data_IF_702894025328
#
_entry.id   IF_702894025328
#
_cell.length_a   1.000
_cell.length_b   1.000
_cell.length_c   1.000
_cell.angle_alpha   90.00
_cell.angle_beta   90.00
_cell.angle_gamma   90.00
#
_symmetry.space_group_name_H-M   'P 1'
#
loop_
_entity.id
_entity.type
_entity.pdbx_description
1 polymer ?
#
# COMPACT_ATOMS: atom_id res chain seq x y z
N UNK A 1 14.02 -24.53 3.22
CA UNK A 1 13.01 -23.33 3.17
C UNK A 1 11.93 -24.04 4.36
N UNK A 2 12.05 -23.28 5.55
CA UNK A 2 11.38 -23.84 6.68
C UNK A 2 10.22 -23.64 6.80
N UNK A 3 8.66 -23.80 7.28
CA UNK A 3 7.72 -23.42 7.66
C UNK A 3 7.72 -22.02 8.20
N UNK A 4 8.62 -21.66 9.16
CA UNK A 4 8.73 -20.36 9.93
C UNK A 4 8.52 -19.26 8.82
N UNK A 5 9.75 -19.39 7.84
CA UNK A 5 10.03 -18.42 6.78
C UNK A 5 9.00 -17.99 5.89
N UNK A 6 8.14 -19.45 5.58
CA UNK A 6 7.13 -18.57 4.90
C UNK A 6 5.81 -17.77 5.51
N UNK A 7 5.57 -18.24 6.60
CA UNK A 7 4.80 -17.55 7.96
C UNK A 7 5.30 -16.33 8.04
N UNK A 8 6.50 -15.64 8.02
CA UNK A 8 6.96 -14.64 8.65
C UNK A 8 6.98 -14.04 7.19
N UNK A 9 6.81 -14.39 6.38
CA UNK A 9 7.00 -13.55 4.92
C UNK A 9 5.24 -13.12 4.71
N UNK A 10 4.35 -14.20 4.91
CA UNK A 10 3.12 -14.11 4.98
C UNK A 10 2.68 -13.08 5.99
N UNK A 11 2.80 -12.82 7.25
CA UNK A 11 2.50 -11.86 8.05
C UNK A 11 3.04 -10.53 8.02
N UNK A 12 4.50 -10.74 7.77
CA UNK A 12 5.62 -9.21 7.65
C UNK A 12 5.14 -8.18 6.12
N UNK A 13 4.56 -9.18 4.99
CA UNK A 13 5.05 -8.52 3.55
C UNK A 13 3.42 -8.93 3.04
N UNK A 14 2.97 -10.31 3.14
CA UNK A 14 1.64 -11.23 2.42
C UNK A 14 0.50 -10.25 3.12
N UNK A 15 -0.01 -10.16 4.47
CA UNK A 15 -1.26 -9.65 4.97
C UNK A 15 -0.83 -7.63 4.59
N UNK A 16 0.16 -7.30 4.77
CA UNK A 16 0.22 -5.42 5.00
C UNK A 16 -0.26 -5.57 3.05
N UNK A 17 0.61 -6.58 2.38
CA UNK A 17 -0.14 -6.07 0.72
C UNK A 17 -1.68 -6.47 0.52
N UNK A 18 -2.47 -7.39 1.31
CA UNK A 18 -3.50 -7.56 1.61
C UNK A 18 -4.34 -6.20 1.49
N UNK A 19 -4.26 -5.63 2.82
CA UNK A 19 -4.66 -4.88 3.41
C UNK A 19 -4.47 -3.03 2.24
N UNK A 20 -3.11 -2.80 1.83
CA UNK A 20 -2.97 -1.64 1.07
C UNK A 20 -3.36 -1.65 -0.32
N UNK A 21 -3.35 -3.11 -0.63
CA UNK A 21 -3.98 -3.78 -1.94
C UNK A 21 -5.57 -3.14 -1.65
N UNK A 22 -6.52 -3.56 -1.10
CA UNK A 22 -7.83 -3.34 -0.60
C UNK A 22 -8.40 -2.13 -0.60
N UNK A 23 -7.31 -1.51 0.39
CA UNK A 23 -7.67 -0.12 0.56
C UNK A 23 -7.52 0.85 -0.63
N UNK A 24 -6.00 0.64 -1.36
CA UNK A 24 -6.27 1.47 -2.69
C UNK A 24 -7.27 1.05 -3.68
N UNK A 25 -7.14 0.02 -3.98
CA UNK A 25 -8.20 -0.97 -5.09
C UNK A 25 -9.84 0.23 -4.69
N UNK A 26 -9.99 -0.34 -3.31
CA UNK A 26 -11.69 0.38 -2.63
C UNK A 26 -11.87 1.92 -3.59
N UNK A 27 -10.64 2.08 -3.00
CA UNK A 27 -10.91 4.32 -3.67
C UNK A 27 -11.20 4.09 -5.06
N UNK A 28 -10.52 3.15 -5.63
CA UNK A 28 -10.38 3.50 -7.65
C UNK A 28 -11.69 2.85 -7.89
N UNK A 29 -12.12 2.04 -7.52
CA UNK A 29 -13.66 1.47 -7.90
C UNK A 29 -14.96 2.33 -6.97
N UNK A 30 -14.20 3.07 -5.96
CA UNK A 30 -15.63 3.81 -5.88
C UNK A 30 -15.21 5.25 -6.54
N UNK A 31 -13.86 5.17 -7.10
CA UNK A 31 -13.75 6.77 -8.05
C UNK A 31 -15.18 6.28 -9.17
N UNK A 32 -15.26 5.20 -9.64
CA UNK A 32 -16.15 4.79 -10.95
C UNK A 32 -15.12 4.86 -11.94
N UNK A 33 -14.19 4.53 -11.53
CA UNK A 33 -12.91 4.95 -13.00
C UNK A 33 -12.38 3.72 -13.44
N UNK A 34 -12.60 2.38 -12.39
CA UNK A 34 -12.64 1.14 -13.52
C UNK A 34 -13.75 0.15 -12.63
N UNK A 35 -14.65 -0.17 -13.83
CA UNK A 35 -15.43 -0.92 -13.68
C UNK A 35 -15.36 -2.12 -13.04
N UNK A 36 -16.04 -2.51 -11.80
CA UNK A 36 -15.83 -4.25 -10.88
C UNK A 36 -15.52 -5.43 -11.91
N UNK A 37 -16.41 -4.92 -12.77
CA UNK A 37 -16.16 -6.04 -13.65
C UNK A 37 -15.14 -6.52 -14.97
N UNK A 38 -14.45 -5.00 -15.08
CA UNK A 38 -13.47 -5.27 -15.61
C UNK A 38 -12.01 -6.56 -15.52
N UNK A 39 -11.39 -6.96 -16.46
CA UNK A 39 -10.38 -8.41 -16.17
C UNK A 39 -9.60 -7.63 -15.97
N UNK A 40 -8.17 -8.85 -15.53
CA UNK A 40 -6.87 -7.96 -14.55
C UNK A 40 -6.32 -7.54 -15.59
N UNK A 41 -5.92 -7.26 -16.84
CA UNK A 41 -5.33 -6.57 -17.80
C UNK A 41 -6.12 -5.32 -17.43
N UNK A 42 -6.93 -5.15 -17.62
CA UNK A 42 -7.88 -3.94 -18.04
C UNK A 42 -7.81 -3.16 -17.00
N UNK A 43 -7.52 -3.79 -15.64
CA UNK A 43 -7.53 -3.17 -14.28
C UNK A 43 -6.13 -2.45 -14.13
N UNK A 44 -5.01 -3.84 -14.49
CA UNK A 44 -3.80 -2.76 -15.38
C UNK A 44 -3.25 -1.41 -16.13
N UNK A 45 -3.77 -2.12 -16.90
CA UNK A 45 -4.06 -0.92 -18.00
C UNK A 45 -4.66 0.38 -17.45
N UNK A 46 -6.03 0.64 -16.98
CA UNK A 46 -6.57 1.66 -16.52
C UNK A 46 -5.99 2.36 -15.30
N UNK A 47 -5.31 1.29 -13.88
CA UNK A 47 -4.40 1.94 -13.52
C UNK A 47 -3.23 2.97 -14.19
N UNK A 48 -2.45 2.14 -14.88
CA UNK A 48 -1.42 3.16 -15.62
C UNK A 48 -2.14 4.37 -16.25
N UNK A 49 -3.31 4.57 -16.57
CA UNK A 49 -4.57 5.88 -17.13
C UNK A 49 -4.50 6.54 -16.02
N UNK A 50 -5.08 6.11 -14.86
CA UNK A 50 -4.99 7.49 -13.79
C UNK A 50 -4.04 7.95 -13.29
N UNK A 51 -2.84 7.26 -13.95
CA UNK A 51 -1.20 8.67 -13.35
C UNK A 51 -1.98 10.26 -13.68
N UNK A 52 -3.26 10.64 -14.48
CA UNK A 52 -3.22 11.78 -14.89
C UNK A 52 -4.96 12.25 -14.36
N UNK A 53 -5.28 11.33 -13.46
CA UNK A 53 -7.02 11.61 -12.88
C UNK A 53 -6.71 12.77 -11.55
N UNK A 54 -7.48 13.69 -11.57
CA UNK A 54 -7.69 14.61 -10.18
C UNK A 54 -9.05 14.33 -9.69
N UNK A 55 -9.55 12.85 -9.52
CA UNK A 55 -10.36 12.22 -9.10
C UNK A 55 -10.65 11.93 -7.42
N UNK A 56 -9.32 11.64 -6.68
CA UNK A 56 -9.63 11.35 -5.46
C UNK A 56 -9.88 12.41 -5.01
N UNK A 57 -10.70 13.61 -5.68
CA UNK A 57 -10.91 15.31 -4.57
C UNK A 57 -11.88 14.98 -3.62
N UNK A 58 -11.17 15.35 -2.68
CA UNK A 58 -12.03 15.99 -1.26
C UNK A 58 -11.44 15.10 0.10
N UNK A 59 -10.40 14.38 -0.11
CA UNK A 59 -9.15 13.73 1.06
C UNK A 59 -7.95 14.02 0.42
N UNK A 60 -7.01 15.06 1.30
CA UNK A 60 -5.94 15.11 1.33
C UNK A 60 -5.07 13.79 1.88
N UNK A 61 -5.39 13.45 2.37
CA UNK A 61 -4.88 12.16 2.91
C UNK A 61 -4.92 10.79 1.79
N UNK A 62 -5.63 10.78 1.63
CA UNK A 62 -5.86 9.64 0.38
C UNK A 62 -5.34 9.76 -0.47
N UNK A 63 -5.04 11.25 -1.49
CA UNK A 63 -4.28 11.98 -2.49
C UNK A 63 -3.00 12.11 -2.59
N UNK A 64 -2.20 11.61 -1.10
CA UNK A 64 -0.79 11.60 -0.74
C UNK A 64 -0.32 10.41 -0.68
N UNK A 65 -1.13 9.19 -0.50
CA UNK A 65 -0.98 7.70 -0.29
C UNK A 65 -1.13 7.69 -1.86
N UNK A 66 -1.66 7.92 -2.79
CA UNK A 66 -1.71 7.85 -4.03
C UNK A 66 -1.04 8.13 -4.94
N UNK A 67 -0.73 9.63 -5.17
CA UNK A 67 0.41 10.08 -5.46
C UNK A 67 1.96 9.66 -5.00
N UNK A 68 1.91 9.06 -3.79
CA UNK A 68 3.44 8.29 -3.78
C UNK A 68 3.41 6.44 -4.15
N UNK A 69 1.90 5.78 -3.90
CA UNK A 69 2.10 5.21 -4.79
C UNK A 69 2.45 5.22 -6.92
N UNK A 70 1.79 6.14 -6.85
CA UNK A 70 2.23 6.44 -8.46
C UNK A 70 3.50 6.86 -8.42
N UNK A 71 4.05 7.42 -7.69
CA UNK A 71 5.66 7.96 -7.63
C UNK A 71 6.49 6.41 -7.89
N UNK A 72 6.24 5.53 -7.05
CA UNK A 72 6.92 4.13 -6.71
C UNK A 72 6.53 3.44 -7.82
N UNK A 73 5.76 3.50 -8.96
CA UNK A 73 5.94 2.65 -10.20
C UNK A 73 4.05 2.27 -10.01
N UNK A 74 3.40 2.72 -9.35
CA UNK A 74 1.81 2.21 -9.82
C UNK A 74 1.78 0.92 -9.59
N UNK A 75 0.86 -0.20 -9.18
CA UNK A 75 0.45 -1.54 -9.16
C UNK A 75 1.58 -2.16 -8.22
N UNK A 76 1.64 -3.34 -8.22
CA UNK A 76 2.21 -4.59 -7.34
C UNK A 76 3.52 -3.99 -6.57
N UNK A 77 4.35 -3.58 -7.51
CA UNK A 77 5.55 -3.35 -7.41
C UNK A 77 5.71 -1.66 -6.35
N UNK A 78 4.95 -0.59 -6.57
CA UNK A 78 4.46 0.36 -6.25
C UNK A 78 4.19 0.33 -4.63
N UNK A 79 2.86 -0.45 -4.57
CA UNK A 79 2.87 -0.72 -3.31
C UNK A 79 3.68 -1.28 -2.37
N UNK A 80 4.38 -2.73 -2.52
CA UNK A 80 5.32 -3.84 -2.11
C UNK A 80 6.68 -2.44 -1.54
N UNK A 81 6.61 -1.87 -2.54
CA UNK A 81 8.09 -0.13 -2.17
C UNK A 81 7.37 0.40 -1.19
N UNK A 82 5.88 0.88 -1.40
CA UNK A 82 5.99 1.73 -0.15
C UNK A 82 5.69 1.32 1.21
N UNK A 83 5.02 -0.07 1.43
CA UNK A 83 5.28 -1.37 3.25
C UNK A 83 6.56 -1.20 2.99
N UNK A 84 7.27 -1.45 2.42
CA UNK A 84 9.08 -1.28 2.99
C UNK A 84 9.70 -0.54 3.10
N UNK A 85 9.12 0.88 2.82
CA UNK A 85 9.43 2.37 3.35
C UNK A 85 9.04 2.66 4.87
N UNK A 86 7.33 2.33 4.32
CA UNK A 86 7.02 2.53 5.92
C UNK A 86 7.22 1.29 6.96
N UNK A 87 7.93 0.06 6.97
CA UNK A 87 8.48 -0.55 7.59
C UNK A 87 9.81 -0.03 8.22
N UNK A 88 10.75 0.23 7.27
CA UNK A 88 12.21 0.54 7.48
C UNK A 88 11.94 1.99 8.50
N UNK A 89 11.03 3.05 8.09
CA UNK A 89 10.77 4.34 8.54
C UNK A 89 10.29 4.27 10.21
N UNK A 90 9.13 3.12 10.05
CA UNK A 90 8.54 2.92 12.10
C UNK A 90 9.55 2.00 12.32
N UNK A 91 10.84 1.09 12.32
CA UNK A 91 11.74 0.52 12.67
C UNK A 91 12.35 1.59 13.10
N UNK A 92 13.15 2.15 12.08
CA UNK A 92 14.45 3.07 12.65
C UNK A 92 13.18 4.08 13.93
N UNK A 93 12.19 5.06 13.67
CA UNK A 93 11.37 5.84 14.81
C UNK A 93 11.56 4.87 15.60
N UNK A 94 10.98 3.77 15.83
CA UNK A 94 11.05 2.78 16.79
C UNK A 94 12.01 2.39 17.97
N UNK A 95 13.14 2.52 16.97
CA UNK A 95 14.85 2.34 17.33
C UNK A 95 15.17 3.56 18.08
N UNK A 96 14.93 4.91 17.31
CA UNK A 96 15.25 5.85 18.27
C UNK A 96 14.48 6.12 19.11
N UNK A 97 13.43 5.92 19.49
CA UNK A 97 12.14 6.06 20.67
C UNK A 97 13.07 5.03 21.95
N UNK A 98 13.10 4.18 21.66
CA UNK A 98 13.78 3.12 22.37
C UNK A 98 15.28 3.64 22.58
N UNK A 99 16.19 3.82 21.89
CA UNK A 99 17.36 4.60 22.50
C UNK A 99 17.28 6.16 23.17
N UNK A 100 16.17 6.58 23.21
CA UNK A 100 16.33 8.00 23.79
C UNK A 100 16.81 8.53 25.42
N UNK A 101 16.70 6.85 25.94
CA UNK A 101 16.89 6.72 27.16
C UNK A 101 18.69 6.69 27.48
N UNK A 102 19.58 6.11 26.51
CA UNK A 102 21.03 7.00 26.25
C UNK A 102 21.42 7.85 25.67
N UNK A 103 20.43 8.72 25.34
CA UNK A 103 20.58 9.84 25.09
C UNK A 103 21.93 10.98 25.88
N UNK A 104 23.10 10.59 26.22
CA UNK A 104 24.17 11.46 27.06
C UNK A 104 24.29 12.33 26.14
N UNK A 105 24.97 12.51 24.52
CA UNK A 105 25.81 13.06 24.25
C UNK A 105 24.93 14.05 23.03
N UNK A 106 23.96 14.85 23.23
CA UNK A 106 23.17 15.59 22.54
C UNK A 106 24.18 16.93 22.51
N UNK A 107 24.77 17.17 23.38
CA UNK A 107 25.69 18.25 23.75
C UNK A 107 26.51 18.92 22.42
N UNK A 108 26.98 17.34 22.23
CA UNK A 108 28.59 17.93 20.94
C UNK A 108 27.90 16.98 20.00
N UNK A 109 26.47 17.13 19.08
CA UNK A 109 26.29 17.33 17.77
C UNK A 109 25.93 18.74 17.41
N UNK A 110 26.70 18.39 16.46
CA UNK A 110 26.34 20.11 15.32
C UNK A 110 24.66 20.13 14.54
N UNK A 111 24.15 20.76 14.92
CA UNK A 111 22.76 20.70 14.29
C UNK A 111 23.16 20.61 12.51
N UNK A 112 24.25 21.12 11.76
CA UNK A 112 24.51 20.53 10.62
C UNK A 112 24.86 19.09 10.18
N UNK A 113 25.36 18.46 11.10
CA UNK A 113 25.34 16.94 11.24
C UNK A 113 24.47 15.90 11.50
N UNK A 114 23.81 16.55 12.02
CA UNK A 114 21.83 16.01 12.39
C UNK A 114 21.23 15.93 11.07
N UNK A 115 21.27 17.23 10.28
CA UNK A 115 20.57 17.44 9.08
C UNK A 115 21.38 16.53 8.14
N UNK A 116 22.56 16.68 7.96
CA UNK A 116 23.21 15.64 7.03
C UNK A 116 22.64 14.52 7.23
N UNK A 117 23.38 13.74 8.58
CA UNK A 117 22.80 11.84 8.85
C UNK A 117 21.56 12.04 8.67
N UNK A 118 20.63 12.96 8.71
CA UNK A 118 18.87 12.43 8.93
C UNK A 118 19.21 12.36 6.46
N UNK A 119 19.76 13.40 6.41
CA UNK A 119 18.74 13.23 4.72
C UNK A 119 19.75 12.22 4.34
N UNK A 120 20.66 12.04 4.56
CA UNK A 120 22.03 10.30 4.15
C UNK A 120 20.59 9.18 4.39
N UNK A 121 20.67 8.91 5.64
CA UNK A 121 19.68 7.92 6.17
C UNK A 121 18.64 7.49 5.71
N UNK A 122 17.63 9.08 5.17
CA UNK A 122 16.25 9.19 4.34
C UNK A 122 16.31 8.40 3.35
N UNK A 123 17.59 9.34 2.04
CA UNK A 123 17.91 8.46 1.41
C UNK A 123 18.30 7.34 0.96
N UNK A 124 19.16 6.46 2.18
CA UNK A 124 19.32 5.00 2.34
C UNK A 124 17.62 4.11 2.18
N UNK A 125 17.17 4.86 3.22
CA UNK A 125 15.76 4.30 3.25
C UNK A 125 14.38 4.14 1.76
N UNK A 126 14.95 5.44 1.29
CA UNK A 126 14.45 5.06 0.10
C UNK A 126 14.79 4.58 -0.94
N UNK A 127 16.17 4.19 -0.78
CA UNK A 127 16.73 3.47 -1.71
C UNK A 127 16.36 1.76 -1.71
N UNK A 128 16.44 1.85 0.08
CA UNK A 128 16.02 0.35 0.61
C UNK A 128 15.07 -0.10 -0.15
N UNK A 129 13.92 0.63 -0.24
CA UNK A 129 12.36 0.27 -0.38
C UNK A 129 12.34 0.26 -1.99
N UNK A 130 13.40 1.27 -3.16
CA UNK A 130 13.10 0.75 -4.57
C UNK A 130 13.80 -1.05 -4.51
N UNK A 131 14.55 -0.86 -3.43
CA UNK A 131 15.29 -2.50 -3.49
C UNK A 131 14.40 -3.70 -2.79
N UNK A 132 12.94 -3.22 -1.94
CA UNK A 132 12.88 -3.65 -1.43
C UNK A 132 12.93 -5.53 -1.38
N UNK A 133 13.04 -6.20 -2.25
CA UNK A 133 12.88 -7.65 -2.03
C UNK A 133 13.92 -8.07 -1.44
N UNK A 134 15.39 -7.18 -1.28
CA UNK A 134 16.29 -7.38 -0.76
C UNK A 134 16.63 -6.45 0.80
N UNK A 135 15.41 -5.93 1.03
CA UNK A 135 15.17 -5.64 2.44
C UNK A 135 14.60 -6.98 3.97
N UNK A 136 14.06 -8.00 2.86
CA UNK A 136 13.20 -8.85 3.71
C UNK A 136 14.60 -9.96 3.95
N UNK A 137 14.16 -10.44 5.37
CA UNK A 137 15.08 -11.65 5.90
C UNK A 137 15.12 -13.03 4.78
N UNK A 138 15.44 -12.94 3.91
CA UNK A 138 15.61 -13.88 3.14
C UNK A 138 16.58 -15.26 2.95
N UNK A 139 16.10 -16.25 2.89
CA UNK A 139 16.60 -17.54 2.84
C UNK A 139 16.22 -17.95 0.60
N UNK A 140 15.28 -17.39 0.52
CA UNK A 140 15.14 -17.45 -0.86
C UNK A 140 13.69 -16.00 -0.93
N UNK A 141 14.23 -14.89 -2.14
CA UNK A 141 14.03 -14.17 -2.17
C UNK A 141 12.62 -14.46 -3.21
N UNK A 142 11.97 -15.10 -3.96
CA UNK A 142 11.47 -15.72 -4.78
C UNK A 142 9.69 -16.53 -3.72
N UNK A 143 9.90 -16.23 -2.33
CA UNK A 143 8.99 -16.92 -2.02
C UNK A 143 8.46 -15.14 -1.17
N UNK A 144 9.21 -14.41 -0.82
CA UNK A 144 8.67 -13.50 -0.36
C UNK A 144 8.05 -12.61 -1.29
N UNK A 145 8.86 -12.70 -2.85
CA UNK A 145 7.66 -12.15 -3.86
C UNK A 145 6.37 -12.52 -4.14
N UNK A 146 6.44 -14.27 -4.18
CA UNK A 146 5.37 -14.97 -4.24
C UNK A 146 4.43 -14.36 -3.54
N UNK A 147 4.63 -14.00 -2.37
CA UNK A 147 3.21 -14.18 -0.98
C UNK A 147 3.10 -12.47 -1.19
N UNK A 148 4.03 -11.81 -1.37
CA UNK A 148 3.53 -10.37 -1.77
C UNK A 148 2.44 -10.25 -2.92
N UNK A 149 2.88 -10.88 -4.31
CA UNK A 149 2.20 -10.89 -5.37
C UNK A 149 0.51 -11.75 -4.91
N UNK A 150 0.83 -12.65 -4.18
CA UNK A 150 -0.44 -13.26 -3.91
C UNK A 150 -1.11 -12.48 -2.99
N UNK A 151 -0.97 -11.80 -1.80
CA UNK A 151 -1.37 -10.93 -0.72
C UNK A 151 -1.56 -9.29 -1.61
N UNK A 152 -1.12 -9.08 -2.82
CA UNK A 152 -1.65 -8.10 -3.78
C UNK A 152 -2.80 -8.58 -4.31
N UNK A 153 -2.58 -9.86 -4.74
CA UNK A 153 -4.21 -9.67 -5.95
C UNK A 153 -5.54 -10.60 -4.89
N UNK A 154 -5.00 -10.80 -3.60
CA UNK A 154 -6.22 -11.36 -2.73
C UNK A 154 -6.53 -9.96 -2.28
N UNK A 155 -6.15 -9.03 -2.33
CA UNK A 155 -6.66 -7.27 -1.86
C UNK A 155 -7.23 -6.50 -2.72
N UNK A 156 -6.82 -6.71 -4.20
CA UNK A 156 -7.55 -6.46 -5.67
C UNK A 156 -8.87 -7.33 -5.75
N UNK A 157 -8.81 -8.26 -5.06
CA UNK A 157 -9.99 -9.26 -5.51
C UNK A 157 -10.88 -9.07 -4.69
N UNK A 158 -10.86 -8.76 -3.34
CA UNK A 158 -11.47 -8.27 -1.70
C UNK A 158 -12.29 -7.03 -2.40
N UNK A 159 -11.86 -6.05 -2.51
CA UNK A 159 -11.90 -4.63 -3.06
C UNK A 159 -12.77 -4.89 -4.66
N UNK A 160 -13.10 -5.85 -5.08
CA UNK A 160 -13.85 -5.81 -6.28
C UNK A 160 -14.90 -6.42 -5.82
N UNK A 161 -15.37 -7.39 -4.89
CA UNK A 161 -16.29 -8.31 -4.54
C UNK A 161 -17.19 -6.97 -3.59
N UNK A 162 -16.10 -6.59 -2.59
CA UNK A 162 -17.11 -5.49 -1.82
C UNK A 162 -17.74 -4.23 -2.29
N UNK A 163 -17.40 -3.80 -3.69
CA UNK A 163 -17.51 -2.68 -4.68
C UNK A 163 -19.04 -3.50 -5.47
N UNK A 164 -19.04 -4.60 -5.41
CA UNK A 164 -19.95 -5.52 -6.23
C UNK A 164 -21.14 -5.39 -5.32
N UNK A 165 -21.13 -5.85 -4.22
CA UNK A 165 -21.86 -6.30 -3.32
C UNK A 165 -23.08 -4.78 -2.71
N UNK A 166 -22.32 -3.49 -2.57
CA UNK A 166 -22.75 -2.50 -2.51
C UNK A 166 -23.40 -1.75 -3.80
N UNK A 167 -22.90 -1.97 -4.89
CA UNK A 167 -23.47 -1.42 -5.74
C UNK A 167 -24.88 -2.55 -6.42
N UNK A 168 -25.08 -3.87 -6.02
CA UNK A 168 -26.16 -4.75 -6.08
C UNK A 168 -27.32 -4.57 -4.93
N UNK A 169 -26.97 -4.14 -3.29
CA UNK A 169 -27.54 -3.14 -2.94
C UNK A 169 -28.12 -2.22 -3.45
N UNK A 170 -27.51 -1.41 -3.42
CA UNK A 170 -28.12 -0.36 -4.11
C UNK A 170 -29.25 -0.05 -5.68
N UNK A 171 -28.98 -0.98 -6.27
CA UNK A 171 -29.91 -1.32 -6.92
C UNK A 171 -30.78 -2.46 -6.70
N UNK A 172 -31.04 -3.41 -5.70
CA UNK A 172 -32.17 -3.75 -5.23
C UNK A 172 -33.16 -2.87 -4.63
N UNK A 173 -32.57 -1.87 -4.09
CA UNK A 173 -33.17 -0.90 -3.21
C UNK A 173 -33.65 0.32 -4.14
N UNK A 174 -33.27 0.83 -5.13
CA UNK A 174 -33.44 1.78 -6.31
C UNK A 174 -35.13 0.81 -6.89
N UNK A 175 -34.67 -0.57 -7.40
CA UNK A 175 -36.09 -1.21 -8.05
C UNK A 175 -36.77 -1.69 -7.09
N UNK A 176 -37.02 -1.62 -5.86
CA UNK A 176 -37.93 -1.79 -4.56
C UNK A 176 -39.04 -0.29 -4.61
N UNK A 177 -38.20 0.69 -4.53
CA UNK A 177 -38.83 1.97 -4.37
C UNK A 177 -39.61 2.17 -5.58
N UNK A 178 -39.01 1.77 -7.08
CA UNK A 178 -39.94 1.58 -8.22
C UNK A 178 -41.00 1.16 -8.54
N UNK A 179 -40.73 -0.23 -7.79
CA UNK A 179 -41.86 -1.36 -7.91
C UNK A 179 -43.08 -1.08 -6.78
N UNK A 180 -42.89 -0.08 -6.08
CA UNK A 180 -43.66 0.38 -4.58
C UNK A 180 -45.21 1.34 -5.72
N UNK A 181 -46.31 0.38 -5.33
CA UNK A 181 -47.27 1.28 -6.26
C UNK A 181 -47.85 2.59 -5.36
N UNK A 182 -47.74 4.07 -6.15
CA UNK A 182 -48.18 4.99 -5.71
C UNK A 182 -49.56 4.82 -4.70
N UNK A 183 -49.04 5.29 -3.31
CA UNK A 183 -50.04 5.74 -2.37
C UNK A 183 -51.06 7.01 -2.65
#
# INVERSE_FOLDING_TARGET
MNFLDVLRAVLMLGLPMVALSWVIFSWIFLSGEIDCQDKRDAIKTQVKKLKTLSSLDGNRGKRYLYDKWVWFGSGFYGLAGIWALIVIEVGELVGFLSNLGSFSGLGEISIVSLIIEFLINQLGNLLQAFLWWGYWPADSMLVWLGVAYLGYWMGVELARHAQFESMEQLVSLLRSKFNSPPK
#
